data_IF_241478839744
#
_entry.id   IF_241478839744
#
_cell.length_a   1.000
_cell.length_b   1.000
_cell.length_c   1.000
_cell.angle_alpha   90.00
_cell.angle_beta   90.00
_cell.angle_gamma   90.00
#
_symmetry.space_group_name_H-M   'P 1'
#
loop_
_entity.id
_entity.type
_entity.pdbx_description
1 polymer ?
#
# COMPACT_ATOMS: atom_id res chain seq x y z
N UNK A 1 17.81 43.59 -17.30
CA UNK A 1 17.50 42.81 -16.09
C UNK A 1 17.48 41.34 -16.18
N UNK A 2 17.96 40.64 -15.71
CA UNK A 2 18.14 39.04 -16.20
C UNK A 2 18.07 38.62 -14.68
N UNK A 3 16.71 37.85 -14.95
CA UNK A 3 15.91 36.76 -13.86
C UNK A 3 17.08 35.76 -13.46
N UNK A 4 17.04 35.70 -11.89
CA UNK A 4 17.51 34.13 -11.78
C UNK A 4 16.99 32.92 -12.35
N UNK A 5 17.63 31.46 -12.50
CA UNK A 5 16.73 30.65 -13.07
C UNK A 5 16.42 29.56 -11.71
N UNK A 6 14.89 29.64 -11.29
CA UNK A 6 15.18 28.51 -10.25
C UNK A 6 16.00 26.85 -10.51
N UNK A 7 16.80 26.63 -9.64
CA UNK A 7 16.95 25.41 -10.06
C UNK A 7 16.34 24.40 -9.42
N UNK A 8 16.05 23.41 -10.11
CA UNK A 8 14.57 22.10 -9.74
C UNK A 8 15.25 21.75 -8.06
N UNK A 9 14.68 21.25 -7.74
CA UNK A 9 14.99 20.49 -6.53
C UNK A 9 14.53 19.26 -6.33
N UNK A 10 15.91 18.18 -6.16
CA UNK A 10 15.40 16.35 -7.08
C UNK A 10 13.96 16.28 -6.23
N UNK A 11 13.03 15.81 -6.49
CA UNK A 11 11.74 15.14 -5.79
C UNK A 11 12.38 14.01 -5.43
N UNK A 12 12.18 13.92 -3.74
CA UNK A 12 12.17 12.61 -3.08
C UNK A 12 11.54 11.26 -3.47
N UNK A 13 12.36 10.45 -3.51
CA UNK A 13 12.35 9.26 -4.46
C UNK A 13 11.44 8.57 -3.17
N UNK A 14 9.87 7.65 -3.17
CA UNK A 14 9.35 6.73 -2.38
C UNK A 14 10.43 5.68 -1.82
N UNK A 15 9.70 5.30 -0.76
CA UNK A 15 10.72 4.30 -0.03
C UNK A 15 10.71 2.82 -0.60
N UNK A 16 8.90 3.02 -0.99
CA UNK A 16 8.13 1.86 -2.03
C UNK A 16 8.00 1.70 -3.27
N UNK A 17 8.17 0.96 -3.94
CA UNK A 17 6.94 0.55 -5.23
C UNK A 17 5.88 -0.28 -5.19
N UNK A 18 5.12 0.05 -6.27
CA UNK A 18 3.90 -1.11 -6.21
C UNK A 18 4.68 -2.17 -7.02
N UNK A 19 4.66 -2.89 -6.58
CA UNK A 19 4.80 -4.12 -7.46
C UNK A 19 4.09 -4.69 -8.19
N UNK A 20 2.73 -5.18 -7.58
CA UNK A 20 1.55 -5.61 -8.22
C UNK A 20 0.20 -4.52 -7.93
N UNK A 21 -1.25 -4.72 -8.91
CA UNK A 21 -2.19 -4.30 -8.51
C UNK A 21 -3.09 -5.73 -8.94
N UNK A 22 -3.69 -6.26 -7.84
CA UNK A 22 -4.30 -7.42 -8.72
C UNK A 22 -6.22 -7.12 -7.75
N UNK A 23 -6.45 -7.33 -8.54
CA UNK A 23 -8.32 -7.83 -8.15
C UNK A 23 -8.32 -9.18 -7.59
N UNK A 24 -9.00 -9.02 -6.70
CA UNK A 24 -9.23 -10.62 -5.43
C UNK A 24 -10.86 -10.37 -5.91
N UNK A 25 -10.88 -12.20 -6.29
CA UNK A 25 -12.07 -12.64 -6.57
C UNK A 25 -12.11 -14.01 -5.60
N UNK A 26 -12.53 -14.12 -4.11
CA UNK A 26 -12.48 -15.04 -3.15
C UNK A 26 -13.86 -14.75 -2.68
N UNK A 27 -14.07 -16.50 -2.01
CA UNK A 27 -15.08 -16.75 -1.36
C UNK A 27 -14.48 -16.32 -0.05
N UNK A 28 -15.10 -14.88 0.63
CA UNK A 28 -15.37 -14.60 1.86
C UNK A 28 -13.96 -14.79 2.64
N UNK A 29 -13.81 -13.17 3.50
CA UNK A 29 -14.36 -11.83 3.26
C UNK A 29 -13.92 -10.73 2.04
N UNK A 30 -14.90 -10.93 1.38
CA UNK A 30 -14.65 -10.15 0.43
C UNK A 30 -15.77 -9.22 0.28
N UNK A 31 -15.96 -7.95 -0.03
CA UNK A 31 -14.98 -7.14 -0.32
C UNK A 31 -13.59 -6.50 0.34
N UNK A 32 -12.51 -6.06 0.29
CA UNK A 32 -11.33 -5.72 1.40
C UNK A 32 -10.40 -5.14 0.29
N UNK A 33 -9.66 -4.22 0.42
CA UNK A 33 -8.20 -4.13 0.12
C UNK A 33 -7.29 -4.77 0.84
N UNK A 34 -6.47 -5.22 0.66
CA UNK A 34 -5.07 -6.49 1.06
C UNK A 34 -4.37 -5.33 0.79
N UNK A 35 -2.99 -5.54 1.45
CA UNK A 35 -2.36 -4.39 1.49
C UNK A 35 -0.58 -5.86 1.71
N UNK A 36 0.02 -6.31 1.19
CA UNK A 36 1.33 -6.58 1.78
C UNK A 36 2.46 -5.81 1.35
N UNK A 37 3.25 -6.24 2.59
CA UNK A 37 4.84 -5.44 1.87
C UNK A 37 5.61 -6.55 2.28
N UNK A 38 6.83 -6.19 1.32
CA UNK A 38 7.98 -6.68 1.67
C UNK A 38 9.09 -5.77 1.68
N UNK A 39 10.20 -6.20 1.98
CA UNK A 39 11.64 -5.50 2.03
C UNK A 39 11.92 -5.57 0.84
N UNK A 40 13.58 -4.61 0.37
CA UNK A 40 14.16 -4.50 -0.55
C UNK A 40 14.78 -6.10 -0.90
N UNK A 41 14.93 -6.95 -0.12
CA UNK A 41 15.15 -8.74 -0.20
C UNK A 41 13.71 -9.63 -0.41
N UNK A 42 12.89 -8.66 -0.66
CA UNK A 42 11.34 -9.81 -0.57
C UNK A 42 11.16 -10.42 0.63
N UNK A 43 11.23 -9.88 1.56
CA UNK A 43 11.44 -10.95 3.13
C UNK A 43 9.64 -9.82 3.39
N UNK A 44 8.63 -10.89 3.94
CA UNK A 44 8.01 -9.61 4.42
C UNK A 44 8.38 -9.24 5.53
N UNK A 45 7.48 -7.59 5.03
CA UNK A 45 7.65 -6.59 6.27
C UNK A 45 6.55 -6.20 7.08
N UNK A 46 6.45 -6.45 8.40
CA UNK A 46 5.43 -6.27 9.27
C UNK A 46 5.68 -4.57 9.59
N UNK A 47 4.83 -3.90 10.68
CA UNK A 47 4.94 -2.70 10.94
C UNK A 47 4.77 -1.08 10.01
N UNK A 48 4.57 -1.50 8.96
CA UNK A 48 4.16 -0.44 7.91
C UNK A 48 3.00 0.10 7.75
N UNK A 49 2.90 1.14 8.18
CA UNK A 49 1.53 2.12 8.19
C UNK A 49 0.72 2.43 7.07
N UNK A 50 -0.43 1.96 6.58
CA UNK A 50 -1.14 2.47 5.24
C UNK A 50 -2.08 2.81 5.70
N UNK A 51 -2.07 4.17 5.15
CA UNK A 51 -3.35 5.11 4.85
C UNK A 51 -4.35 4.77 3.86
N UNK A 52 -5.42 4.78 4.16
CA UNK A 52 -6.80 4.44 3.05
C UNK A 52 -7.42 5.44 3.22
N UNK A 53 -7.90 6.08 1.78
CA UNK A 53 -8.90 7.46 2.10
C UNK A 53 -10.00 7.00 1.31
N UNK A 54 -10.93 8.16 1.34
CA UNK A 54 -12.00 7.88 0.56
C UNK A 54 -13.06 9.54 0.84
N UNK A 55 -14.35 9.28 -0.10
CA UNK A 55 -15.33 10.29 0.15
C UNK A 55 -15.53 10.37 1.83
N UNK A 56 -15.39 10.86 2.51
CA UNK A 56 -16.00 11.36 3.74
C UNK A 56 -15.11 10.72 4.61
N UNK A 57 -13.83 10.41 4.81
CA UNK A 57 -13.02 9.96 5.96
C UNK A 57 -12.03 9.54 5.61
N UNK A 58 -11.21 8.78 6.20
CA UNK A 58 -9.86 8.00 6.41
C UNK A 58 -10.22 6.94 7.49
N UNK A 59 -8.71 6.05 7.07
CA UNK A 59 -8.10 4.41 8.20
C UNK A 59 -7.03 4.65 8.01
N UNK A 60 -6.42 4.63 9.35
CA UNK A 60 -4.85 3.67 9.42
C UNK A 60 -4.66 2.81 9.86
N UNK A 61 -3.87 1.94 9.25
CA UNK A 61 -3.58 0.19 10.20
C UNK A 61 -2.08 0.10 9.19
N UNK A 62 -1.91 -0.81 9.86
CA UNK A 62 -0.43 -1.52 9.89
C UNK A 62 -0.47 -3.06 9.63
N UNK A 63 0.52 -2.96 8.77
CA UNK A 63 1.03 -4.96 8.76
C UNK A 63 1.54 -5.62 9.57
N UNK A 64 1.13 -7.00 9.77
CA UNK A 64 1.50 -8.02 10.70
C UNK A 64 1.01 -8.21 12.10
N UNK A 65 -0.47 -7.60 11.95
CA UNK A 65 -1.59 -7.53 13.19
C UNK A 65 -1.97 -9.09 12.27
N UNK A 66 -2.00 -9.39 11.60
CA UNK A 66 -3.00 -10.93 11.09
C UNK A 66 -1.52 -12.00 11.19
N UNK A 67 -1.21 -12.77 11.84
CA UNK A 67 -0.56 -13.94 11.81
C UNK A 67 -0.63 -15.49 11.04
N UNK A 68 -1.85 -15.04 10.92
CA UNK A 68 -2.15 -16.20 9.98
C UNK A 68 -2.32 -15.79 8.78
N UNK A 69 -2.35 -14.56 7.89
CA UNK A 69 -2.27 -14.05 6.60
C UNK A 69 -0.48 -14.07 5.99
N UNK A 70 -0.06 -13.43 7.57
CA UNK A 70 1.43 -13.65 7.01
C UNK A 70 2.07 -12.44 7.65
N UNK A 71 3.22 -11.88 8.16
CA UNK A 71 4.22 -10.84 8.79
C UNK A 71 3.76 -9.32 8.10
N UNK A 72 3.72 -10.03 6.52
CA UNK A 72 3.84 -8.43 5.86
C UNK A 72 2.48 -8.21 5.41
N UNK A 73 1.49 -8.46 6.19
CA UNK A 73 -0.34 -8.48 5.80
C UNK A 73 -0.91 -7.49 6.46
N UNK A 74 -1.93 -6.54 5.75
CA UNK A 74 -2.97 -6.19 5.93
C UNK A 74 -4.24 -6.11 5.37
N UNK A 75 -5.28 -5.92 5.76
CA UNK A 75 -6.56 -5.90 5.20
C UNK A 75 -7.70 -4.53 5.92
N UNK A 76 -8.12 -3.77 4.59
CA UNK A 76 -9.18 -3.49 5.14
C UNK A 76 -10.51 -3.68 4.50
N UNK A 77 -11.83 -3.41 5.06
CA UNK A 77 -13.19 -4.03 4.50
C UNK A 77 -13.82 -2.79 3.51
N UNK A 78 -13.63 -2.80 2.39
CA UNK A 78 -14.86 -1.92 1.67
C UNK A 78 -16.28 -1.86 1.87
N UNK A 79 -16.40 -0.50 1.36
CA UNK A 79 -17.87 -0.37 1.62
C UNK A 79 -18.76 0.19 0.13
N UNK A 80 -20.54 -0.42 0.07
CA UNK A 80 -20.14 -0.11 -1.12
C UNK A 80 -20.51 1.30 -2.00
N UNK A 81 -20.14 2.25 -3.13
CA UNK A 81 -20.14 3.13 -4.00
C UNK A 81 -19.47 4.02 -3.22
N UNK A 82 -18.40 3.57 -2.84
CA UNK A 82 -16.88 4.24 -2.30
C UNK A 82 -15.53 4.15 -3.35
N UNK A 83 -15.19 4.90 -3.40
CA UNK A 83 -13.95 5.03 -4.22
C UNK A 83 -12.47 5.12 -3.43
N UNK A 84 -11.49 4.57 -3.11
CA UNK A 84 -10.67 4.44 -2.44
C UNK A 84 -9.44 4.91 -2.49
N UNK A 85 -8.40 5.41 -1.83
CA UNK A 85 -7.24 5.85 -2.36
C UNK A 85 -6.21 5.51 -1.53
N UNK A 86 -4.74 4.50 -1.51
CA UNK A 86 -4.33 3.63 -0.91
C UNK A 86 -2.58 4.75 -0.96
N UNK A 87 -1.92 4.49 -0.08
CA UNK A 87 -0.60 4.59 0.43
C UNK A 87 0.29 4.65 1.47
N UNK A 88 1.25 3.82 1.63
CA UNK A 88 2.27 3.87 2.68
C UNK A 88 2.80 5.01 3.63
N UNK A 89 2.70 5.18 4.46
CA UNK A 89 3.22 6.24 5.25
C UNK A 89 4.64 6.53 5.23
N UNK A 90 5.29 5.60 4.77
CA UNK A 90 6.79 5.40 4.82
C UNK A 90 7.39 5.73 3.39
N UNK A 91 6.47 6.30 2.60
CA UNK A 91 6.46 6.28 0.94
C UNK A 91 6.16 5.56 0.20
N UNK A 92 5.19 5.66 -0.96
CA UNK A 92 4.80 4.79 -1.84
C UNK A 92 4.34 5.68 -3.14
N UNK A 93 4.23 5.00 -4.20
CA UNK A 93 3.04 5.92 -5.39
C UNK A 93 1.62 5.23 -4.62
N UNK A 94 0.69 6.30 -4.56
CA UNK A 94 -0.64 6.55 -4.63
C UNK A 94 -1.35 5.50 -5.46
N UNK A 95 -2.30 4.51 -4.89
CA UNK A 95 -3.18 3.45 -5.53
C UNK A 95 -4.08 4.35 -5.47
N UNK A 96 -5.17 4.81 -6.51
CA UNK A 96 -6.37 5.58 -6.36
C UNK A 96 -7.32 4.69 -7.57
N UNK A 97 -8.68 5.24 -7.09
CA UNK A 97 -9.27 4.84 -7.63
C UNK A 97 -10.53 3.31 -7.76
N UNK A 98 -9.63 2.43 -6.26
CA UNK A 98 -10.12 1.26 -5.89
C UNK A 98 -11.58 1.59 -5.72
N UNK A 99 -12.67 0.35 -6.38
CA UNK A 99 -13.88 0.65 -6.27
C UNK A 99 -13.87 -1.13 -5.97
N UNK A 100 -15.74 -1.42 -5.16
CA UNK A 100 -16.01 -2.55 -5.32
C UNK A 100 -15.86 -3.48 -6.77
N UNK A 101 -15.30 -4.34 -7.28
CA UNK A 101 -15.92 -4.69 -8.43
C UNK A 101 -16.73 -6.14 -8.37
N UNK A 102 -17.45 -6.36 -9.16
CA UNK A 102 -18.56 -7.56 -9.21
C UNK A 102 -17.30 -8.24 -10.02
N UNK A 103 -17.40 -9.70 -9.17
CA UNK A 103 -17.09 -10.79 -9.91
C UNK A 103 -18.03 -11.78 -9.93
N UNK A 104 -17.47 -13.15 -11.19
CA UNK A 104 -18.29 -14.43 -11.64
C UNK A 104 -19.58 -13.91 -10.58
N UNK A 105 -20.42 -14.90 -10.92
CA UNK A 105 -21.80 -15.08 -10.44
C UNK A 105 -22.57 -13.57 -9.40
N UNK A 106 -21.62 -12.51 -9.36
CA UNK A 106 -22.23 -11.65 -8.89
C UNK A 106 -21.79 -11.34 -7.40
N UNK A 107 -20.43 -12.07 -7.00
CA UNK A 107 -19.78 -11.57 -5.93
C UNK A 107 -19.45 -10.34 -5.99
N UNK A 108 -18.79 -9.69 -4.40
CA UNK A 108 -18.18 -8.72 -4.55
C UNK A 108 -16.94 -9.27 -4.63
N UNK A 109 -15.82 -7.92 -5.27
CA UNK A 109 -14.53 -8.39 -5.66
C UNK A 109 -13.82 -7.22 -4.75
N UNK A 110 -12.79 -7.43 -4.30
CA UNK A 110 -11.76 -6.35 -3.90
C UNK A 110 -10.83 -6.27 -4.38
N UNK A 111 -9.46 -5.99 -3.80
CA UNK A 111 -8.16 -6.08 -4.35
C UNK A 111 -7.20 -6.38 -3.30
N UNK A 112 -5.56 -6.44 -3.93
CA UNK A 112 -4.81 -6.60 -3.58
C UNK A 112 -3.45 -5.70 -3.92
N UNK A 113 -2.88 -4.91 -3.15
CA UNK A 113 -1.94 -4.06 -3.31
C UNK A 113 -0.38 -4.91 -2.65
N UNK A 114 0.39 -4.97 -3.42
CA UNK A 114 1.89 -5.67 -3.24
C UNK A 114 2.73 -4.61 -3.26
N UNK A 115 3.37 -4.11 -2.30
CA UNK A 115 4.78 -3.15 -2.03
C UNK A 115 5.92 -3.65 -2.09
N UNK A 116 6.58 -3.40 -2.17
CA UNK A 116 8.36 -3.81 -2.16
C UNK A 116 9.10 -2.03 -1.69
N UNK A 117 9.81 -2.28 -0.47
CA UNK A 117 10.96 -1.68 0.09
C UNK A 117 12.15 -1.24 -0.93
N UNK A 118 12.40 0.12 -1.76
CA UNK A 118 13.57 -0.54 -2.75
C UNK A 118 14.30 0.13 -1.95
N UNK A 119 14.90 0.35 -0.60
CA UNK A 119 15.61 0.63 0.19
C UNK A 119 16.27 -0.42 1.17
N UNK A 120 17.45 -0.82 0.59
CA UNK A 120 18.40 -1.68 1.48
C UNK A 120 18.75 -1.22 2.99
N UNK A 121 17.82 -1.69 4.11
CA UNK A 121 18.13 -1.49 5.25
C UNK A 121 19.78 -1.51 5.26
N UNK A 122 20.50 -0.76 5.12
CA UNK A 122 21.82 -0.55 5.79
C UNK A 122 21.66 -1.11 7.37
N UNK A 123 22.04 -1.80 7.92
CA UNK A 123 22.12 -2.07 9.44
C UNK A 123 23.73 -0.81 9.41
N UNK A 124 23.59 0.07 9.81
CA UNK A 124 24.19 0.41 10.14
C UNK A 124 25.20 -0.32 11.53
N UNK A 125 26.51 -1.28 10.87
CA UNK A 125 27.17 -1.82 11.58
C UNK A 125 27.58 -0.94 12.95
N UNK A 126 27.14 -1.43 14.10
CA UNK A 126 27.89 -0.88 15.66
C UNK A 126 29.13 -0.44 15.82
N UNK A 127 29.83 0.16 15.54
CA UNK A 127 31.53 0.51 15.59
C UNK A 127 31.74 0.54 17.13
N UNK A 128 32.55 -0.61 17.06
CA UNK A 128 32.33 -1.19 18.21
C UNK A 128 33.13 -0.29 19.36
#
# INVERSE_FOLDING_TARGET
TLAPTQTATPTPQPDFRLLDQERVCADEPAPRIEVVTFDALLNELPGIEVWVTWQGGEDRFFTGFKPAEGPGYADFTMAPDLSYTVVLAAGSPEVSGLRIEPCAAGQAGGWRLTFQNVRLALTPTAEP
#
